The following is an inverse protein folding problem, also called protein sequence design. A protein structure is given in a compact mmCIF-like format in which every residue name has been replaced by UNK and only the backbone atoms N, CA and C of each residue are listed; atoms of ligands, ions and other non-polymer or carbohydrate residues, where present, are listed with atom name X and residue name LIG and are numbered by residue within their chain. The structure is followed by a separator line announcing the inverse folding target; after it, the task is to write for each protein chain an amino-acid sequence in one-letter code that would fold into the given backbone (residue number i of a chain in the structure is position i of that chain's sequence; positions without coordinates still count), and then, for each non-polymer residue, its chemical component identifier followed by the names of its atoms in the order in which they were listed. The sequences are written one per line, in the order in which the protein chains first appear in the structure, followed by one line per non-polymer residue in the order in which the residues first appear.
data_IF_118842082771
#
_entry.id   IF_118842082771
#
_cell.length_a   1.000
_cell.length_b   1.000
_cell.length_c   1.000
_cell.angle_alpha   90.00
_cell.angle_beta   90.00
_cell.angle_gamma   90.00
#
_symmetry.space_group_name_H-M   'P 1'
#
loop_
_entity.id
_entity.type
_entity.pdbx_description
1 polymer ?
#
# COMPACT_ATOMS: atom_id res chain seq x y z
N UNK A 1 -4.96 57.42 32.64
CA UNK A 1 -5.42 56.78 31.58
C UNK A 1 -6.01 55.69 31.94
N UNK A 2 -7.06 55.16 31.41
CA UNK A 2 -7.86 54.17 31.70
C UNK A 2 -7.67 53.18 31.26
N UNK A 3 -7.14 52.11 32.14
CA UNK A 3 -6.67 50.19 31.17
C UNK A 3 -8.06 50.08 30.31
N UNK A 4 -7.94 49.71 29.13
CA UNK A 4 -8.45 48.83 28.24
C UNK A 4 -8.61 47.63 29.05
N UNK A 5 -9.33 46.76 29.52
CA UNK A 5 -9.74 45.50 30.25
C UNK A 5 -9.82 44.80 28.75
N UNK A 6 -8.74 43.71 28.19
CA UNK A 6 -9.18 42.62 27.43
C UNK A 6 -10.59 41.81 27.68
N UNK A 7 -11.20 42.01 26.94
CA UNK A 7 -12.90 41.22 26.45
C UNK A 7 -12.03 40.07 26.61
N UNK A 8 -12.46 39.21 27.14
CA UNK A 8 -12.27 37.52 27.10
C UNK A 8 -13.06 36.95 26.15
N UNK A 9 -12.58 36.60 24.80
CA UNK A 9 -13.39 35.87 23.92
C UNK A 9 -14.31 34.67 24.67
N UNK A 10 -15.58 35.17 24.44
CA UNK A 10 -16.60 33.99 25.27
C UNK A 10 -16.35 33.02 23.90
N UNK A 11 -15.97 31.62 23.87
CA UNK A 11 -16.29 30.54 23.35
C UNK A 11 -17.45 29.83 22.73
N UNK A 12 -18.11 30.60 21.91
CA UNK A 12 -19.56 29.91 21.76
C UNK A 12 -19.20 28.39 21.93
N UNK A 13 -20.55 27.97 22.51
CA UNK A 13 -20.96 26.59 22.77
C UNK A 13 -20.44 25.68 21.54
N UNK A 14 -19.64 24.94 21.25
CA UNK A 14 -18.70 23.74 20.76
C UNK A 14 -19.92 22.85 20.89
N UNK A 15 -20.69 21.98 19.50
CA UNK A 15 -21.70 20.97 19.95
C UNK A 15 -20.54 19.66 20.77
N UNK A 16 -20.69 19.36 21.84
CA UNK A 16 -19.77 18.59 22.84
C UNK A 16 -20.68 17.53 22.85
N UNK A 17 -21.71 17.52 21.99
CA UNK A 17 -22.61 16.91 22.59
C UNK A 17 -22.92 15.29 21.14
N UNK A 18 -21.55 15.42 20.52
CA UNK A 18 -21.66 14.38 19.42
C UNK A 18 -21.22 12.95 19.84
N UNK A 19 -21.95 11.86 19.42
CA UNK A 19 -21.25 10.46 19.71
C UNK A 19 -20.41 10.03 18.48
N UNK A 20 -19.50 9.21 19.28
CA UNK A 20 -18.21 8.64 18.18
C UNK A 20 -18.82 8.37 16.79
N UNK A 21 -20.16 7.78 16.62
CA UNK A 21 -20.62 7.80 15.39
C UNK A 21 -21.06 8.54 14.85
N UNK A 22 -21.33 9.39 14.92
CA UNK A 22 -21.80 10.34 14.23
C UNK A 22 -20.50 11.33 14.13
N UNK A 23 -19.51 11.46 14.90
CA UNK A 23 -18.37 12.48 14.56
C UNK A 23 -17.54 11.48 13.54
N UNK A 24 -17.23 10.07 13.61
CA UNK A 24 -17.13 9.47 12.73
C UNK A 24 -17.46 9.38 11.41
N UNK A 25 -18.64 9.71 11.39
CA UNK A 25 -19.52 9.56 10.24
C UNK A 25 -19.18 11.18 9.41
N UNK A 26 -19.05 12.08 10.33
CA UNK A 26 -18.47 13.81 9.77
C UNK A 26 -16.97 13.11 8.99
N UNK A 27 -16.42 12.86 9.95
CA UNK A 27 -15.23 12.78 9.62
C UNK A 27 -14.97 11.72 8.08
N UNK A 28 -15.51 10.48 7.68
CA UNK A 28 -15.56 10.08 6.64
C UNK A 28 -16.17 10.89 5.42
N UNK A 29 -17.16 11.65 5.74
CA UNK A 29 -17.75 13.05 4.78
C UNK A 29 -16.31 13.65 4.53
N UNK A 30 -15.75 14.20 5.10
CA UNK A 30 -14.62 14.83 5.26
C UNK A 30 -13.46 14.00 4.29
N UNK A 31 -13.01 12.85 4.44
CA UNK A 31 -12.27 12.08 3.64
C UNK A 31 -12.60 12.29 2.60
N UNK A 32 -14.24 12.14 2.14
CA UNK A 32 -14.33 12.06 0.65
C UNK A 32 -14.42 13.46 0.15
N UNK A 33 -14.74 14.38 0.58
CA UNK A 33 -14.01 15.87 0.15
C UNK A 33 -12.95 16.09 0.11
N UNK A 34 -11.96 15.39 1.25
CA UNK A 34 -10.56 15.61 0.49
C UNK A 34 -9.77 14.47 -0.73
N UNK A 35 -10.84 14.06 -1.32
CA UNK A 35 -10.65 13.00 -2.29
C UNK A 35 -9.94 12.07 -2.27
N UNK A 36 -10.00 11.40 -0.48
CA UNK A 36 -9.64 10.12 -0.79
C UNK A 36 -9.96 8.82 -1.35
N UNK A 37 -9.53 8.25 -1.92
CA UNK A 37 -9.93 6.84 -2.54
C UNK A 37 -10.73 6.15 -1.37
N UNK A 38 -11.82 5.69 -2.03
CA UNK A 38 -12.68 4.51 -1.69
C UNK A 38 -12.55 3.87 -1.00
N UNK A 39 -11.25 2.99 -1.38
CA UNK A 39 -10.26 1.73 -0.47
C UNK A 39 -9.62 2.22 0.53
N UNK A 40 -9.31 4.02 0.69
CA UNK A 40 -9.12 4.11 2.23
C UNK A 40 -9.69 4.51 3.01
N UNK A 41 -11.17 4.84 2.67
CA UNK A 41 -12.20 5.25 3.04
C UNK A 41 -12.80 3.84 3.96
N UNK A 42 -12.97 2.98 2.77
CA UNK A 42 -13.36 1.31 3.35
C UNK A 42 -12.52 0.77 3.94
N UNK A 43 -10.86 1.35 4.24
CA UNK A 43 -10.12 0.36 5.28
C UNK A 43 -10.22 1.20 6.71
N UNK A 44 -10.92 2.87 6.39
CA UNK A 44 -11.02 3.45 7.94
C UNK A 44 -12.26 2.60 8.44
N UNK A 45 -13.30 2.59 7.82
CA UNK A 45 -14.54 1.90 8.01
C UNK A 45 -14.14 0.39 8.78
N UNK A 46 -13.12 -0.46 8.06
CA UNK A 46 -12.94 -1.63 8.71
C UNK A 46 -12.41 -1.95 10.06
N UNK A 47 -10.90 -1.00 10.28
CA UNK A 47 -9.89 -0.83 11.24
C UNK A 47 -10.66 -0.58 12.12
N UNK A 48 -11.43 0.93 12.19
CA UNK A 48 -11.96 1.67 13.58
C UNK A 48 -13.12 0.95 13.98
N UNK A 49 -14.29 0.04 13.29
CA UNK A 49 -14.69 -1.18 13.61
C UNK A 49 -14.16 -1.75 14.85
N UNK A 50 -13.06 -2.23 14.76
CA UNK A 50 -12.39 -2.64 16.05
C UNK A 50 -12.23 -1.68 17.24
N UNK A 51 -12.31 -0.46 17.20
CA UNK A 51 -12.28 0.80 18.33
C UNK A 51 -13.56 0.52 18.63
N UNK A 52 -14.66 0.36 17.76
CA UNK A 52 -16.21 0.63 18.34
C UNK A 52 -16.94 -0.77 18.84
N UNK A 53 -16.10 -2.10 18.65
CA UNK A 53 -16.16 -3.24 19.57
C UNK A 53 -15.78 -3.20 20.73
N UNK A 54 -14.63 -2.38 21.36
CA UNK A 54 -14.07 -2.08 22.10
C UNK A 54 -14.97 -0.74 23.02
N UNK A 55 -15.46 0.36 22.67
CA UNK A 55 -15.85 1.64 22.80
C UNK A 55 -17.43 1.90 22.29
N UNK A 56 -18.39 1.75 23.52
CA UNK A 56 -19.77 1.93 22.52
C UNK A 56 -19.52 2.76 21.81
N UNK A 57 -20.49 2.91 20.41
CA UNK A 57 -20.26 4.16 18.77
C UNK A 57 -20.95 4.98 19.85
N UNK A 58 -22.22 4.65 21.17
CA UNK A 58 -22.82 5.76 21.37
C UNK A 58 -22.20 6.96 22.54
N UNK A 59 -21.30 6.23 22.86
CA UNK A 59 -20.48 7.39 23.96
C UNK A 59 -20.13 8.69 23.03
N UNK A 60 -19.85 9.81 24.12
CA UNK A 60 -19.68 11.15 23.73
C UNK A 60 -18.51 11.58 23.26
N UNK A 61 -18.07 11.70 22.29
CA UNK A 61 -16.79 11.78 21.58
C UNK A 61 -15.92 12.38 23.00
N UNK A 62 -16.36 13.64 23.32
CA UNK A 62 -15.51 14.38 24.20
C UNK A 62 -15.33 13.69 25.71
N UNK A 63 -15.44 12.21 25.74
CA UNK A 63 -15.62 11.49 26.79
C UNK A 63 -14.20 10.74 26.65
N UNK A 64 -13.62 9.83 25.62
CA UNK A 64 -12.65 10.04 25.14
C UNK A 64 -11.11 10.76 25.53
N UNK A 65 -10.56 9.64 26.64
CA UNK A 65 -9.49 10.23 27.06
C UNK A 65 -8.13 9.36 26.59
N UNK A 66 -7.04 9.97 26.91
CA UNK A 66 -5.78 8.61 26.72
C UNK A 66 -5.75 7.56 27.45
N UNK A 67 -6.06 7.38 28.56
CA UNK A 67 -6.17 6.26 29.14
C UNK A 67 -7.41 5.50 28.83
N UNK A 68 -8.36 6.13 27.87
CA UNK A 68 -9.84 4.90 27.22
C UNK A 68 -8.66 4.45 25.72
N UNK A 69 -7.24 4.92 25.55
CA UNK A 69 -6.28 4.77 23.97
C UNK A 69 -5.14 3.50 25.02
N UNK A 70 -4.96 4.02 26.47
CA UNK A 70 -4.35 2.61 26.91
C UNK A 70 -5.06 1.55 26.96
N UNK A 71 -6.61 1.63 27.76
CA UNK A 71 -7.16 0.49 28.06
C UNK A 71 -7.84 -0.20 26.22
N UNK A 72 -7.31 0.73 25.15
CA UNK A 72 -8.25 -0.26 23.90
C UNK A 72 -6.61 -0.98 23.29
N UNK A 73 -5.41 -0.35 23.88
CA UNK A 73 -4.04 -1.27 23.55
C UNK A 73 -3.97 -2.45 24.31
N UNK A 74 -4.45 -1.89 25.24
CA UNK A 74 -4.46 -3.73 26.37
C UNK A 74 -5.38 -4.80 26.29
N UNK A 75 -6.20 -4.02 25.72
CA UNK A 75 -7.71 -4.77 25.38
C UNK A 75 -7.18 -5.60 24.26
N UNK A 76 -6.71 -5.00 22.97
CA UNK A 76 -5.95 -5.58 22.07
C UNK A 76 -4.93 -6.34 22.27
N UNK A 77 -4.26 -6.25 23.09
CA UNK A 77 -2.79 -7.08 22.94
C UNK A 77 -3.51 -7.94 23.76
N UNK A 78 -4.19 -8.21 25.01
CA UNK A 78 -4.36 -8.98 26.38
C UNK A 78 -5.30 -10.09 25.94
N UNK A 79 -6.77 -9.46 25.39
CA UNK A 79 -7.86 -10.05 24.95
C UNK A 79 -8.04 -10.56 23.47
N UNK A 80 -7.61 -9.53 22.33
CA UNK A 80 -7.80 -9.78 21.55
C UNK A 80 -6.27 -10.74 20.64
N UNK A 81 -5.26 -10.62 21.45
CA UNK A 81 -4.15 -11.03 21.04
C UNK A 81 -3.35 -10.87 19.71
N UNK A 82 -3.61 -9.46 19.76
CA UNK A 82 -2.71 -9.32 18.83
C UNK A 82 -1.85 -8.53 18.74
N UNK A 83 -0.79 -8.65 17.63
CA UNK A 83 0.48 -8.58 17.51
C UNK A 83 0.69 -6.48 16.97
N UNK A 84 2.01 -6.14 18.60
CA UNK A 84 2.11 -4.48 18.34
C UNK A 84 2.30 -4.01 16.93
N UNK A 85 2.63 -5.27 15.76
CA UNK A 85 2.27 -3.96 14.52
C UNK A 85 1.32 -4.05 13.95
N UNK A 86 0.50 -4.62 14.44
CA UNK A 86 -0.87 -4.51 13.82
C UNK A 86 -2.21 -3.90 14.75
N UNK A 87 -1.18 -3.49 15.96
CA UNK A 87 -2.04 -2.20 16.86
C UNK A 87 -1.75 -1.52 16.59
N UNK A 88 -0.22 -1.14 16.45
CA UNK A 88 0.06 0.01 15.63
C UNK A 88 -0.44 0.70 14.40
N UNK A 89 -1.19 -0.02 13.47
CA UNK A 89 -1.80 0.04 12.20
C UNK A 89 -3.48 0.73 12.96
N UNK A 90 -3.72 -0.54 13.87
CA UNK A 90 -5.05 0.36 13.88
C UNK A 90 -5.07 1.92 14.66
N UNK A 91 -4.00 1.77 15.86
CA UNK A 91 -3.59 2.94 16.21
C UNK A 91 -3.83 4.61 15.34
N UNK A 92 -2.74 4.34 14.35
CA UNK A 92 -2.44 4.91 13.39
C UNK A 92 -3.63 5.48 12.52
N UNK A 93 -4.43 4.46 12.33
CA UNK A 93 -5.86 4.63 11.53
C UNK A 93 -7.13 5.33 12.84
N UNK A 94 -7.10 5.17 13.84
CA UNK A 94 -7.84 5.93 14.84
C UNK A 94 -7.20 7.41 15.18
N UNK A 95 -5.97 7.16 15.16
CA UNK A 95 -5.49 8.98 15.68
C UNK A 95 -5.72 9.69 14.03
N UNK A 96 -5.97 9.12 12.83
CA UNK A 96 -6.46 9.77 11.75
C UNK A 96 -7.84 10.68 12.41
N UNK A 97 -8.82 9.85 12.88
CA UNK A 97 -9.84 10.13 13.29
C UNK A 97 -10.10 10.91 14.68
N UNK A 98 -9.34 10.47 15.52
CA UNK A 98 -9.54 11.58 16.68
C UNK A 98 -9.05 12.54 16.63
N UNK A 99 -7.84 13.01 15.86
CA UNK A 99 -7.02 14.31 16.02
C UNK A 99 -7.96 14.77 14.56
N UNK A 100 -9.01 14.81 13.72
CA UNK A 100 -10.09 15.19 13.17
C UNK A 100 -11.19 15.57 14.69
N UNK A 101 -11.41 15.00 15.28
CA UNK A 101 -12.14 15.28 16.55
C UNK A 101 -11.46 16.42 17.26
N UNK A 102 -10.52 16.42 17.11
CA UNK A 102 -9.52 17.01 18.28
C UNK A 102 -9.54 18.83 17.60
N UNK A 103 -9.03 18.83 16.43
CA UNK A 103 -8.83 19.78 15.79
C UNK A 103 -10.22 20.24 15.29
N UNK A 104 -11.08 19.99 15.38
CA UNK A 104 -12.81 20.20 14.89
C UNK A 104 -12.95 20.93 16.44
N UNK A 105 -12.18 20.44 17.84
CA UNK A 105 -12.24 20.89 19.07
C UNK A 105 -13.83 20.11 19.68
N UNK A 106 -13.67 19.32 19.35
CA UNK A 106 -14.97 17.77 19.57
C UNK A 106 -14.99 17.26 20.91
N UNK A 107 -13.06 17.13 21.17
CA UNK A 107 -12.46 16.28 22.40
C UNK A 107 -11.62 17.36 22.83
N UNK A 108 -11.02 16.69 23.84
CA UNK A 108 -9.70 17.81 24.94
C UNK A 108 -8.40 17.05 23.37
N UNK A 109 -7.46 17.69 23.42
CA UNK A 109 -6.21 17.52 22.66
C UNK A 109 -5.32 16.85 23.13
N UNK A 110 -5.21 15.62 23.13
CA UNK A 110 -3.59 14.77 23.58
C UNK A 110 -3.30 13.76 22.20
N UNK A 111 -1.65 13.61 23.12
CA UNK A 111 -1.58 12.51 21.74
C UNK A 111 -1.65 11.19 22.42
N UNK A 112 -1.85 10.59 20.78
CA UNK A 112 -1.73 8.69 20.87
C UNK A 112 -0.38 8.80 20.46
N UNK A 113 0.47 7.82 21.19
CA UNK A 113 1.32 7.06 21.12
C UNK A 113 1.40 5.80 20.54
N UNK A 114 2.56 5.58 20.06
CA UNK A 114 2.16 4.22 19.33
C UNK A 114 3.35 2.96 20.04
N UNK A 115 2.65 1.72 19.93
CA UNK A 115 3.82 0.95 20.43
C UNK A 115 4.92 0.86 19.94
N UNK A 116 6.21 0.69 21.09
CA UNK A 116 7.45 0.36 20.36
C UNK A 116 7.25 -1.05 20.36
N UNK A 117 7.91 -1.03 18.90
CA UNK A 117 8.31 -2.19 17.90
C UNK A 117 9.79 -2.38 17.54
N UNK A 118 10.28 -3.63 17.32
CA UNK A 118 11.12 -4.20 16.42
C UNK A 118 10.98 -4.01 15.72
N UNK A 119 11.60 -3.57 14.40
CA UNK A 119 11.39 -3.91 13.05
C UNK A 119 12.35 -4.90 12.17
N UNK A 120 11.78 -5.90 12.29
CA UNK A 120 12.91 -7.11 11.62
C UNK A 120 13.49 -6.29 10.41
N UNK A 121 14.42 -6.96 9.83
CA UNK A 121 15.13 -6.61 8.56
C UNK A 121 14.55 -7.42 7.62
N UNK A 122 14.10 -6.36 6.29
CA UNK A 122 13.46 -6.87 5.50
C UNK A 122 14.19 -7.95 4.35
N UNK A 123 13.59 -9.25 4.29
CA UNK A 123 14.10 -9.77 3.92
C UNK A 123 13.82 -9.73 1.82
N UNK A 124 14.81 -10.26 1.34
CA UNK A 124 15.10 -10.06 -0.04
C UNK A 124 14.92 -11.09 -0.37
N UNK A 125 15.31 -11.33 -1.78
CA UNK A 125 16.03 -12.89 -2.74
C UNK A 125 17.52 -12.81 -2.56
N UNK A 126 18.00 -14.06 -2.39
CA UNK A 126 19.36 -14.47 -2.99
C UNK A 126 19.38 -14.51 -4.03
N UNK A 127 21.05 -14.41 -4.53
CA UNK A 127 21.57 -14.32 -6.13
C UNK A 127 20.95 -15.92 -6.34
N UNK A 128 21.26 -17.13 -5.78
CA UNK A 128 20.86 -18.45 -6.34
C UNK A 128 19.31 -18.46 -5.75
N UNK A 129 18.37 -17.68 -5.59
CA UNK A 129 17.07 -17.81 -5.64
C UNK A 129 16.45 -16.70 -6.80
N UNK A 130 17.61 -15.95 -6.62
CA UNK A 130 16.97 -15.05 -8.76
C UNK A 130 17.81 -16.04 -9.63
N UNK A 131 18.38 -16.82 -9.51
CA UNK A 131 18.71 -17.51 -10.47
C UNK A 131 17.99 -18.63 -11.32
N UNK A 132 17.49 -19.57 -10.36
CA UNK A 132 16.43 -20.12 -10.31
C UNK A 132 14.57 -19.43 -10.55
N UNK A 133 14.94 -18.71 -10.33
CA UNK A 133 13.46 -17.94 -10.34
C UNK A 133 14.00 -16.97 -11.97
N UNK A 134 14.34 -16.81 -12.30
CA UNK A 134 14.52 -16.20 -13.66
C UNK A 134 15.80 -17.27 -14.47
N UNK A 135 15.34 -17.92 -14.29
CA UNK A 135 15.93 -19.37 -15.28
C UNK A 135 14.97 -18.82 -16.61
N UNK A 136 14.83 -18.83 -17.34
CA UNK A 136 13.80 -18.98 -18.72
C UNK A 136 13.11 -20.03 -19.01
N UNK A 137 12.25 -20.19 -18.64
CA UNK A 137 11.20 -21.85 -18.50
C UNK A 137 11.01 -22.25 -19.77
N UNK A 138 11.16 -23.90 -20.16
CA UNK A 138 11.30 -24.33 -21.54
C UNK A 138 9.71 -24.08 -22.63
N UNK A 139 9.59 -23.60 -23.49
CA UNK A 139 8.60 -23.08 -24.05
C UNK A 139 7.44 -24.27 -24.50
N UNK A 140 8.75 -25.11 -24.73
CA UNK A 140 7.69 -26.29 -25.47
C UNK A 140 7.20 -27.31 -23.78
N UNK A 141 6.95 -26.67 -22.97
CA UNK A 141 7.15 -27.92 -21.66
C UNK A 141 6.34 -27.50 -21.02
N UNK A 142 6.59 -25.72 -20.72
CA UNK A 142 5.88 -24.92 -19.64
C UNK A 142 4.40 -24.40 -19.96
N UNK A 143 3.85 -23.78 -19.32
CA UNK A 143 2.18 -23.80 -19.34
C UNK A 143 2.53 -21.91 -19.56
N UNK A 144 1.05 -21.39 -20.05
CA UNK A 144 1.38 -20.23 -21.02
C UNK A 144 1.39 -19.06 -19.39
N UNK A 145 0.48 -20.13 -18.48
CA UNK A 145 0.50 -19.22 -16.83
C UNK A 145 2.00 -19.17 -16.18
N UNK A 146 2.69 -20.18 -16.60
CA UNK A 146 3.99 -20.64 -16.44
C UNK A 146 5.51 -19.16 -16.66
N UNK A 147 5.09 -19.42 -18.08
CA UNK A 147 5.98 -18.23 -18.93
C UNK A 147 5.67 -16.81 -18.46
N UNK A 148 4.35 -16.69 -18.39
CA UNK A 148 3.42 -15.15 -17.90
C UNK A 148 4.28 -14.69 -16.88
N UNK A 149 4.14 -15.81 -15.75
CA UNK A 149 4.56 -15.35 -14.03
C UNK A 149 6.20 -15.26 -14.20
N UNK A 150 6.77 -16.03 -15.19
CA UNK A 150 8.37 -15.54 -15.30
C UNK A 150 8.65 -14.38 -16.24
N UNK A 151 7.96 -13.73 -17.24
CA UNK A 151 8.16 -12.22 -17.41
C UNK A 151 7.46 -11.27 -15.98
N UNK A 152 6.40 -11.77 -15.49
CA UNK A 152 6.19 -10.64 -14.71
C UNK A 152 7.04 -10.55 -13.20
N UNK A 153 7.86 -11.42 -13.04
CA UNK A 153 8.59 -11.34 -12.45
C UNK A 153 10.08 -10.56 -12.69
N UNK A 154 10.56 -11.09 -13.80
CA UNK A 154 11.68 -10.22 -14.71
C UNK A 154 10.52 -8.94 -14.77
N UNK A 155 10.42 -8.85 -15.35
CA UNK A 155 9.51 -7.25 -15.02
C UNK A 155 9.50 -6.71 -13.76
N UNK A 156 8.80 -7.18 -12.41
CA UNK A 156 8.96 -6.40 -11.40
C UNK A 156 10.25 -6.00 -10.34
N UNK A 157 11.35 -6.91 -10.64
CA UNK A 157 12.81 -7.11 -10.85
C UNK A 157 13.29 -5.78 -11.36
N UNK A 158 13.36 -5.94 -12.35
CA UNK A 158 14.11 -4.33 -13.54
C UNK A 158 13.34 -3.32 -13.41
N UNK A 159 12.04 -3.46 -13.08
CA UNK A 159 11.51 -2.11 -12.65
C UNK A 159 11.03 -1.25 -11.21
N UNK A 160 11.27 -2.43 -9.87
CA UNK A 160 10.91 -2.25 -8.59
C UNK A 160 9.58 -2.02 -8.93
N UNK A 161 8.55 -2.15 -9.60
CA UNK A 161 7.01 -1.57 -10.08
C UNK A 161 6.28 -2.07 -8.51
N UNK A 162 5.36 -1.69 -7.90
CA UNK A 162 4.34 -2.06 -7.30
C UNK A 162 3.62 -2.96 -7.79
N UNK A 163 3.28 -4.52 -7.72
CA UNK A 163 2.26 -5.21 -8.49
C UNK A 163 0.99 -4.28 -9.23
N UNK A 164 0.71 -3.39 -8.37
CA UNK A 164 -0.86 -2.60 -8.77
C UNK A 164 -0.14 -1.72 -9.93
N UNK A 165 0.78 -1.21 -9.72
CA UNK A 165 1.34 -0.20 -10.78
C UNK A 165 1.35 -1.25 -12.31
N UNK A 166 2.26 -2.62 -12.11
CA UNK A 166 2.66 -3.78 -13.10
C UNK A 166 1.10 -3.84 -13.58
N UNK A 167 0.40 -3.98 -13.11
CA UNK A 167 -1.10 -4.65 -13.57
C UNK A 167 -1.82 -3.68 -14.17
N UNK A 168 -1.41 -2.28 -13.91
CA UNK A 168 -2.25 -1.00 -14.72
C UNK A 168 -1.41 -0.61 -15.93
N UNK A 169 -0.49 -1.08 -16.71
CA UNK A 169 0.42 -0.83 -17.73
C UNK A 169 -0.15 -1.83 -18.76
N UNK A 170 -0.30 -0.92 -20.04
CA UNK A 170 -0.66 -1.74 -20.98
C UNK A 170 0.37 -1.37 -22.31
N UNK A 171 -0.19 -2.31 -23.32
CA UNK A 171 1.20 -2.82 -24.42
C UNK A 171 1.42 -1.49 -25.08
N UNK A 172 0.38 -0.19 -25.70
CA UNK A 172 0.81 1.02 -25.91
C UNK A 172 1.87 1.86 -24.43
N UNK A 173 1.85 1.76 -23.59
CA UNK A 173 2.40 2.19 -22.82
C UNK A 173 4.40 2.09 -22.69
N UNK A 174 4.51 1.10 -23.33
CA UNK A 174 5.77 0.45 -23.90
C UNK A 174 6.45 1.18 -25.00
N UNK A 175 7.32 1.88 -24.94
CA UNK A 175 8.17 2.27 -26.29
C UNK A 175 9.28 1.77 -26.17
N UNK A 176 9.59 0.76 -27.22
CA UNK A 176 11.02 -0.26 -27.44
C UNK A 176 11.37 0.47 -28.16
N UNK A 177 11.49 1.64 -29.20
CA UNK A 177 12.25 2.57 -29.50
C UNK A 177 12.87 3.29 -28.80
N UNK A 178 12.33 3.79 -27.82
CA UNK A 178 12.77 5.10 -27.36
C UNK A 178 13.37 4.53 -25.72
N UNK A 179 13.15 3.30 -25.24
CA UNK A 179 13.54 2.70 -24.30
C UNK A 179 13.05 2.96 -22.78
N UNK A 180 11.58 3.59 -22.72
CA UNK A 180 10.93 3.66 -21.87
C UNK A 180 9.48 3.27 -21.82
N UNK A 181 8.87 2.97 -20.14
CA UNK A 181 7.91 2.60 -20.18
C UNK A 181 7.00 3.54 -19.21
N UNK A 182 6.01 3.99 -19.61
CA UNK A 182 4.69 5.54 -19.22
C UNK A 182 3.98 4.54 -18.17
N UNK A 183 4.19 5.02 -16.93
CA UNK A 183 3.41 4.51 -15.39
C UNK A 183 2.12 5.27 -15.37
N UNK A 184 0.80 5.51 -16.22
CA UNK A 184 -0.02 5.88 -15.66
C UNK A 184 -0.76 6.30 -14.67
N UNK A 185 -1.23 5.04 -14.05
CA UNK A 185 -1.24 4.86 -12.72
C UNK A 185 -0.69 4.53 -11.66
N UNK A 186 0.12 5.13 -11.05
CA UNK A 186 1.06 5.36 -9.41
C UNK A 186 0.19 5.25 -8.49
N UNK A 187 0.52 4.68 -7.40
CA UNK A 187 -0.27 5.28 -5.94
C UNK A 187 -0.39 6.62 -5.50
N UNK A 188 0.61 7.36 -5.93
CA UNK A 188 0.64 8.41 -5.39
C UNK A 188 -0.21 9.68 -6.69
N UNK A 189 -0.97 8.98 -7.20
CA UNK A 189 -1.42 9.23 -8.48
C UNK A 189 -0.98 10.79 -9.55
N UNK A 190 0.92 10.22 -9.41
CA UNK A 190 1.52 11.27 -10.49
C UNK A 190 2.03 10.18 -11.47
N UNK A 191 1.92 10.41 -12.87
CA UNK A 191 2.34 9.84 -14.22
C UNK A 191 4.12 9.43 -13.94
N UNK A 192 4.97 8.21 -14.13
CA UNK A 192 6.04 8.33 -14.12
C UNK A 192 6.33 7.67 -15.52
N UNK A 193 7.68 8.23 -16.00
CA UNK A 193 8.39 6.99 -16.66
C UNK A 193 9.69 6.67 -16.44
N UNK A 194 9.62 5.58 -16.58
CA UNK A 194 10.58 4.79 -16.44
C UNK A 194 11.49 4.34 -17.51
N UNK A 195 12.81 3.94 -17.28
CA UNK A 195 13.53 3.37 -18.14
C UNK A 195 13.31 1.82 -18.60
N UNK A 196 13.70 1.20 -19.38
CA UNK A 196 12.98 0.12 -20.35
C UNK A 196 14.49 -0.78 -20.34
N UNK A 197 15.04 -1.86 -19.76
CA UNK A 197 16.23 -2.46 -19.77
C UNK A 197 16.35 -2.99 -20.98
N UNK A 198 17.21 -2.90 -21.91
CA UNK A 198 17.64 -4.62 -23.00
C UNK A 198 17.51 -5.32 -22.85
N UNK A 199 17.54 -5.84 -21.60
CA UNK A 199 17.11 -7.20 -21.05
C UNK A 199 16.10 -7.36 -20.94
N UNK A 200 15.19 -6.37 -20.46
CA UNK A 200 13.54 -6.48 -20.29
C UNK A 200 12.83 -5.66 -21.76
N UNK A 201 13.63 -5.84 -22.48
CA UNK A 201 12.99 -5.33 -23.78
C UNK A 201 12.64 -6.46 -24.78
N UNK A 202 13.51 -7.14 -24.48
CA UNK A 202 13.86 -8.29 -25.11
C UNK A 202 13.10 -9.22 -24.77
N UNK A 203 12.35 -9.61 -23.29
CA UNK A 203 11.88 -10.56 -22.81
C UNK A 203 10.96 -10.00 -23.44
N UNK A 204 9.89 -8.84 -23.27
CA UNK A 204 8.19 -8.06 -23.49
C UNK A 204 8.11 -8.45 -24.90
N UNK A 205 9.23 -8.16 -25.56
CA UNK A 205 8.87 -8.15 -27.17
C UNK A 205 8.68 -9.62 -27.53
N UNK A 206 9.44 -10.49 -27.19
CA UNK A 206 9.19 -12.21 -26.68
C UNK A 206 7.93 -12.71 -26.29
N UNK A 207 7.13 -11.77 -25.31
CA UNK A 207 6.38 -12.22 -24.70
C UNK A 207 4.92 -11.49 -25.43
N UNK A 208 5.00 -10.50 -26.10
CA UNK A 208 4.29 -10.05 -27.15
C UNK A 208 4.12 -10.70 -27.93
N UNK A 209 5.18 -11.45 -28.92
CA UNK A 209 5.19 -12.17 -29.45
C UNK A 209 4.16 -13.43 -29.73
N UNK A 210 4.14 -14.09 -28.50
CA UNK A 210 3.77 -15.00 -27.73
C UNK A 210 2.19 -15.04 -27.64
N UNK A 211 2.01 -13.99 -26.99
CA UNK A 211 0.59 -13.38 -26.40
C UNK A 211 -0.51 -13.18 -27.17
N UNK A 212 -0.11 -11.77 -28.40
CA UNK A 212 -0.29 -10.87 -28.92
C UNK A 212 -1.09 -10.23 -28.23
N UNK A 213 -2.36 -9.38 -29.07
CA UNK A 213 -2.94 -8.52 -28.20
C UNK A 213 -2.96 -7.02 -29.12
N UNK A 214 -3.73 -6.10 -28.53
CA UNK A 214 -3.83 -5.51 -28.92
C UNK A 214 -3.23 -4.24 -28.15
N UNK A 215 -2.69 -2.64 -28.64
CA UNK A 215 -2.04 -1.57 -28.30
C UNK A 215 -3.18 -1.48 -26.45
N UNK A 216 -4.23 -1.01 -26.33
CA UNK A 216 -4.39 -0.99 -25.46
C UNK A 216 -5.28 -1.99 -24.85
N UNK A 217 -4.67 -3.15 -24.78
CA UNK A 217 -4.82 -3.85 -24.08
C UNK A 217 -3.83 -4.11 -22.70
N UNK A 218 -4.35 -5.04 -21.32
CA UNK A 218 -3.32 -4.91 -20.42
C UNK A 218 -2.41 -5.52 -20.83
N UNK A 219 -0.76 -5.16 -20.13
CA UNK A 219 0.47 -6.16 -20.57
C UNK A 219 -0.14 -7.21 -19.92
N UNK A 220 -0.14 -7.51 -18.36
CA UNK A 220 -0.35 -8.68 -17.86
C UNK A 220 -1.94 -8.63 -17.36
N UNK A 221 -2.59 -9.09 -18.45
CA UNK A 221 -3.55 -9.26 -18.76
C UNK A 221 -4.16 -10.85 -17.78
N UNK A 222 -5.54 -10.81 -17.44
CA UNK A 222 -6.14 -12.28 -17.54
C UNK A 222 -6.56 -12.94 -18.80
N UNK A 223 -6.75 -13.60 -18.94
CA UNK A 223 -7.27 -15.04 -20.38
C UNK A 223 -8.43 -14.10 -21.15
N UNK A 224 -8.86 -13.25 -20.73
CA UNK A 224 -9.93 -12.54 -21.75
C UNK A 224 -9.51 -10.94 -21.90
N UNK A 225 -8.19 -10.64 -21.99
CA UNK A 225 -7.93 -8.94 -22.25
C UNK A 225 -8.07 -8.48 -21.21
N UNK A 226 -8.43 -8.44 -20.01
CA UNK A 226 -8.74 -7.52 -19.33
C UNK A 226 -7.79 -7.36 -18.13
N UNK A 227 -7.90 -6.55 -17.49
CA UNK A 227 -6.76 -6.16 -16.07
C UNK A 227 -7.09 -7.29 -15.53
N UNK A 228 -5.96 -7.77 -14.62
CA UNK A 228 -5.79 -8.96 -13.58
C UNK A 228 -5.97 -8.51 -13.00
N UNK A 229 -6.77 -9.18 -11.33
CA UNK A 229 -6.71 -9.15 -9.63
C UNK A 229 -5.12 -9.23 -9.52
N UNK A 230 -5.22 -8.19 -8.65
CA UNK A 230 -3.35 -8.25 -7.63
C UNK A 230 -3.50 -10.18 -6.95
N UNK A 231 -4.59 -10.52 -6.33
CA UNK A 231 -4.44 -11.47 -6.00
C UNK A 231 -4.46 -12.50 -6.56
N UNK A 232 -4.64 -12.74 -7.91
CA UNK A 232 -4.30 -13.73 -9.07
C UNK A 232 -2.70 -13.55 -9.06
N UNK A 233 -2.50 -12.35 -9.71
CA UNK A 233 -0.77 -12.45 -9.93
C UNK A 233 0.36 -12.87 -8.10
N UNK A 234 -0.36 -12.73 -7.40
CA UNK A 234 0.03 -12.69 -6.01
C UNK A 234 0.03 -14.69 -5.98
N UNK A 235 -0.96 -15.02 -6.51
CA UNK A 235 -1.10 -16.55 -6.35
C UNK A 235 0.06 -16.89 -7.19
N UNK A 236 0.08 -16.82 -8.69
CA UNK A 236 0.69 -17.22 -10.02
C UNK A 236 2.06 -17.17 -9.62
N UNK A 237 2.75 -15.85 -8.82
CA UNK A 237 4.19 -15.97 -8.31
C UNK A 237 4.36 -16.89 -7.13
N UNK A 238 3.33 -16.71 -6.44
CA UNK A 238 3.42 -18.24 -5.18
C UNK A 238 3.42 -19.19 -5.44
N UNK A 239 3.12 -20.00 -6.48
CA UNK A 239 2.69 -21.51 -6.88
C UNK A 239 3.96 -21.26 -8.06
N UNK A 240 4.61 -20.60 -8.48
CA UNK A 240 6.08 -20.33 -9.30
C UNK A 240 6.76 -20.43 -8.32
N UNK A 241 7.27 -19.68 -7.49
CA UNK A 241 8.29 -19.62 -6.76
C UNK A 241 8.69 -20.97 -5.98
N UNK A 242 7.03 -21.47 -5.09
CA UNK A 242 7.41 -23.04 -4.50
C UNK A 242 8.03 -23.87 -5.51
N UNK A 243 7.69 -24.15 -7.09
CA UNK A 243 7.83 -25.12 -8.27
C UNK A 243 9.15 -24.64 -8.46
N UNK A 244 10.26 -24.04 -7.87
CA UNK A 244 10.98 -23.32 -8.07
C UNK A 244 12.07 -23.28 -7.01
N UNK A 245 11.89 -24.18 -5.53
CA UNK A 245 12.05 -24.14 -4.65
C UNK A 245 12.31 -23.30 -4.04
N UNK A 246 11.70 -21.85 -3.98
CA UNK A 246 11.66 -20.45 -3.40
C UNK A 246 10.76 -20.57 -2.32
N UNK A 247 11.11 -20.91 -1.19
CA UNK A 247 9.55 -20.11 -0.47
C UNK A 247 9.02 -18.80 -0.01
N UNK A 248 10.06 -17.66 -0.26
CA UNK A 248 9.90 -16.42 -0.31
C UNK A 248 8.89 -16.03 -1.92
N UNK A 249 7.85 -15.72 -1.29
CA UNK A 249 6.54 -15.74 -2.62
C UNK A 249 6.12 -14.48 -2.34
N UNK A 250 6.41 -13.55 -2.11
CA UNK A 250 5.57 -11.95 -1.90
C UNK A 250 6.39 -11.18 -3.19
N UNK A 251 5.47 -10.49 -4.39
CA UNK A 251 6.22 -9.61 -4.77
C UNK A 251 6.93 -8.68 -4.39
N UNK A 252 6.64 -7.87 -3.30
CA UNK A 252 7.17 -7.23 -3.04
C UNK A 252 8.71 -7.43 -2.41
N UNK A 253 8.95 -8.33 -2.79
CA UNK A 253 10.51 -8.76 -2.33
C UNK A 253 11.19 -8.54 -3.80
N UNK A 254 11.01 -8.57 -4.60
CA UNK A 254 11.39 -8.12 -6.05
C UNK A 254 11.83 -6.90 -5.87
N UNK A 255 11.29 -5.89 -5.42
CA UNK A 255 10.97 -4.37 -5.00
C UNK A 255 12.16 -4.53 -4.02
N UNK A 256 12.13 -5.14 -2.63
CA UNK A 256 13.30 -5.24 -1.77
C UNK A 256 14.68 -5.24 -2.89
N UNK A 257 14.60 -6.10 -3.18
CA UNK A 257 15.95 -7.00 -3.65
C UNK A 257 16.33 -5.74 -4.89
N UNK A 258 15.48 -5.28 -5.58
CA UNK A 258 16.03 -4.45 -6.73
C UNK A 258 17.02 -3.07 -5.63
N UNK A 259 15.68 -2.64 -4.88
CA UNK A 259 16.47 -1.50 -3.64
C UNK A 259 17.82 -1.82 -3.36
N UNK A 260 18.13 -3.29 -2.58
CA UNK A 260 19.18 -3.86 -2.27
C UNK A 260 20.31 -3.86 -3.42
N UNK A 261 20.15 -4.19 -4.40
CA UNK A 261 21.17 -4.13 -5.51
C UNK A 261 21.50 -2.94 -6.17
N UNK A 262 20.50 -1.88 -5.70
CA UNK A 262 20.67 -0.38 -6.50
C UNK A 262 21.55 0.03 -5.52
N UNK A 263 21.43 -0.08 -3.96
CA UNK A 263 22.51 0.11 -2.91
C UNK A 263 23.97 -0.19 -3.03
N UNK A 264 24.07 -1.23 -3.36
CA UNK A 264 24.91 -2.21 -3.37
C UNK A 264 26.00 -1.74 -4.32
N UNK A 265 25.52 -1.47 -5.32
CA UNK A 265 25.60 -1.28 -6.80
C UNK A 265 26.09 0.11 -6.65
N UNK A 266 26.14 1.28 -5.74
CA UNK A 266 26.55 2.56 -5.56
C UNK A 266 25.43 3.19 -5.96
N UNK A 267 24.21 3.27 -6.28
CA UNK A 267 22.97 3.79 -6.73
C UNK A 267 22.60 4.72 -6.05
N UNK A 268 22.53 5.78 -6.32
CA UNK A 268 21.78 7.03 -5.63
C UNK A 268 20.60 6.54 -4.57
N UNK A 269 20.31 7.22 -3.24
CA UNK A 269 19.34 6.95 -2.41
C UNK A 269 18.12 7.49 -2.51
N UNK A 270 18.18 8.95 -2.98
CA UNK A 270 17.38 9.65 -3.69
C UNK A 270 16.72 9.83 -4.69
N UNK A 271 17.80 8.63 -5.84
CA UNK A 271 16.89 8.40 -6.73
C UNK A 271 16.30 7.75 -6.78
N UNK A 272 16.44 6.26 -6.22
CA UNK A 272 15.86 5.37 -5.70
C UNK A 272 14.72 5.36 -4.57
N UNK A 273 14.36 6.99 -4.11
CA UNK A 273 13.13 7.33 -3.49
C UNK A 273 11.95 7.33 -4.45
N UNK A 274 12.25 7.98 -5.35
CA UNK A 274 11.17 8.57 -6.71
C UNK A 274 10.55 7.28 -7.09
N UNK A 275 11.24 5.96 -7.23
CA UNK A 275 10.59 5.09 -7.97
C UNK A 275 9.84 4.11 -6.69
#
# INVERSE_FOLDING_TARGET
MKGRESMQKIKMSNPTNLTLNQAFEMYLKKCKVRNLSDKTILSYKQINKRFFDFCDPRKRVHTITEETIDDYVLWLRDDVRIKDVTINTYLRTLRAFLYYCMDCGYMESFKIQLCKIEKPIKQTYSDEELERLLEKPNLRKCTFAEYKTWVFENYLLATANRIRTALNVRICDIDFSSGFIVLRKTKNRKQQVIPLSESLSAILQEYLEIRGGEPEDYLFCNDYGKQSAVRTYQQLVHNYNIKHNVNKTSCHLFRHTFAKHWIINGGDIFRLQKI
#
